data_IF_678648632139
#
_entry.id   IF_678648632139
#
_cell.length_a   1.000
_cell.length_b   1.000
_cell.length_c   1.000
_cell.angle_alpha   90.00
_cell.angle_beta   90.00
_cell.angle_gamma   90.00
#
_symmetry.space_group_name_H-M   'P 1'
#
loop_
_entity.id
_entity.type
_entity.pdbx_description
1 polymer ?
#
# COMPACT_ATOMS: atom_id res chain seq x y z
N UNK A 1 -37.02 -21.32 -20.47
CA UNK A 1 -36.57 -22.13 -21.58
C UNK A 1 -36.53 -21.42 -22.74
N UNK A 2 -37.55 -20.91 -23.25
CA UNK A 2 -38.07 -20.39 -24.68
C UNK A 2 -37.77 -18.97 -23.90
N UNK A 3 -38.21 -18.25 -23.42
CA UNK A 3 -38.22 -16.70 -23.24
C UNK A 3 -37.01 -16.12 -22.80
N UNK A 4 -35.99 -17.11 -22.16
CA UNK A 4 -34.27 -16.54 -21.95
C UNK A 4 -33.68 -16.32 -23.53
N UNK A 5 -34.36 -17.25 -24.06
CA UNK A 5 -33.72 -17.69 -25.55
C UNK A 5 -34.12 -16.44 -26.50
N UNK A 6 -35.41 -15.74 -26.55
CA UNK A 6 -35.99 -14.81 -27.18
C UNK A 6 -35.49 -13.72 -26.77
N UNK A 7 -34.64 -12.94 -25.50
CA UNK A 7 -33.87 -12.07 -24.57
C UNK A 7 -32.34 -12.23 -25.12
N UNK A 8 -31.87 -13.73 -25.33
CA UNK A 8 -30.41 -13.37 -25.49
C UNK A 8 -29.92 -13.24 -26.92
N UNK A 9 -30.57 -14.21 -28.00
CA UNK A 9 -30.62 -14.01 -29.49
C UNK A 9 -30.69 -12.89 -30.42
N UNK A 10 -31.35 -11.69 -29.64
CA UNK A 10 -31.33 -10.08 -30.52
C UNK A 10 -29.92 -9.60 -29.79
N UNK A 11 -29.18 -10.00 -28.30
CA UNK A 11 -28.57 -9.10 -28.28
C UNK A 11 -26.92 -9.77 -28.67
N UNK A 12 -26.67 -10.89 -28.90
CA UNK A 12 -25.88 -11.50 -29.35
C UNK A 12 -25.83 -11.29 -30.57
N UNK A 13 -26.65 -11.60 -31.42
CA UNK A 13 -26.97 -11.08 -33.08
C UNK A 13 -27.03 -9.50 -33.30
N UNK A 14 -26.35 -8.42 -32.61
CA UNK A 14 -26.05 -6.81 -32.25
C UNK A 14 -24.39 -7.00 -32.28
N UNK A 15 -24.20 -7.93 -31.50
CA UNK A 15 -22.76 -8.27 -31.27
C UNK A 15 -22.13 -8.22 -32.51
N UNK A 16 -22.25 -9.34 -33.34
CA UNK A 16 -22.08 -9.97 -34.31
C UNK A 16 -22.15 -9.70 -35.76
N UNK A 17 -23.40 -8.30 -35.85
CA UNK A 17 -23.37 -8.24 -37.08
C UNK A 17 -22.92 -6.46 -37.70
N UNK A 18 -22.02 -6.82 -38.43
CA UNK A 18 -20.70 -5.50 -38.48
C UNK A 18 -22.02 -4.61 -39.36
N UNK A 19 -23.28 -4.62 -39.40
CA UNK A 19 -24.13 -3.68 -40.33
C UNK A 19 -24.60 -2.27 -40.07
N UNK A 20 -23.57 -1.63 -40.67
CA UNK A 20 -23.70 0.25 -39.66
C UNK A 20 -25.64 0.90 -39.73
N UNK A 21 -26.05 0.22 -40.66
CA UNK A 21 -27.44 0.81 -40.41
C UNK A 21 -28.48 0.31 -39.13
N UNK A 22 -28.56 1.03 -38.23
CA UNK A 22 -29.94 0.29 -37.31
C UNK A 22 -31.22 -0.43 -37.91
N UNK A 23 -31.51 -0.20 -38.95
CA UNK A 23 -32.68 -0.29 -39.02
C UNK A 23 -32.61 -2.21 -39.37
N UNK A 24 -31.61 -2.37 -40.38
CA UNK A 24 -31.22 -3.51 -40.84
C UNK A 24 -30.79 -4.28 -39.47
N UNK A 25 -30.22 -3.97 -38.36
CA UNK A 25 -29.90 -4.82 -37.38
C UNK A 25 -31.32 -5.18 -36.22
N UNK A 26 -31.97 -4.24 -36.93
CA UNK A 26 -33.55 -4.43 -36.42
C UNK A 26 -33.76 -5.46 -36.98
N UNK A 27 -34.05 -5.79 -38.16
CA UNK A 27 -34.98 -6.29 -39.18
C UNK A 27 -34.19 -7.62 -39.07
N UNK A 28 -32.73 -8.02 -39.51
CA UNK A 28 -32.34 -9.32 -38.73
C UNK A 28 -32.75 -10.08 -37.30
N UNK A 29 -32.54 -9.28 -36.40
CA UNK A 29 -32.96 -9.59 -35.09
C UNK A 29 -34.55 -10.03 -35.44
N UNK A 30 -35.21 -9.26 -35.45
CA UNK A 30 -36.67 -9.88 -35.79
C UNK A 30 -36.88 -11.13 -36.24
N UNK A 31 -36.07 -11.52 -37.46
CA UNK A 31 -36.14 -12.22 -38.38
C UNK A 31 -35.48 -13.76 -37.91
N UNK A 32 -34.20 -13.88 -37.10
CA UNK A 32 -33.77 -14.72 -36.30
C UNK A 32 -34.41 -15.39 -35.26
N UNK A 33 -35.07 -14.16 -34.53
CA UNK A 33 -35.74 -14.82 -33.60
C UNK A 33 -37.39 -15.18 -33.75
N UNK A 34 -38.10 -15.10 -34.92
CA UNK A 34 -38.72 -15.40 -35.51
C UNK A 34 -38.71 -16.69 -36.16
N UNK A 35 -37.59 -17.02 -36.97
CA UNK A 35 -36.66 -18.64 -37.20
C UNK A 35 -36.93 -19.41 -36.10
N UNK A 36 -36.14 -19.02 -35.11
CA UNK A 36 -35.68 -19.91 -33.76
C UNK A 36 -36.99 -20.42 -33.08
N UNK A 37 -38.21 -19.09 -32.65
CA UNK A 37 -39.33 -19.76 -32.23
C UNK A 37 -40.25 -20.55 -32.98
N UNK A 38 -39.78 -20.47 -34.75
CA UNK A 38 -41.17 -20.91 -35.30
C UNK A 38 -40.69 -22.41 -35.06
N UNK A 39 -39.35 -22.94 -35.34
CA UNK A 39 -38.04 -24.18 -34.82
C UNK A 39 -38.64 -24.90 -33.58
N UNK A 40 -39.00 -24.14 -32.63
CA UNK A 40 -38.74 -24.45 -31.48
C UNK A 40 -40.55 -24.76 -30.94
N UNK A 41 -41.27 -25.08 -32.54
CA UNK A 41 -42.77 -25.55 -31.99
C UNK A 41 -43.13 -24.78 -31.20
N UNK A 42 -43.03 -23.37 -30.38
CA UNK A 42 -43.48 -22.48 -30.35
C UNK A 42 -44.51 -21.26 -31.00
N UNK A 43 -44.67 -21.51 -31.65
CA UNK A 43 -45.07 -20.65 -33.39
C UNK A 43 -46.55 -20.08 -33.16
N UNK A 44 -47.57 -19.90 -32.04
CA UNK A 44 -48.68 -19.19 -31.84
C UNK A 44 -48.01 -17.85 -32.18
N UNK A 45 -50.04 -17.78 -32.99
CA UNK A 45 -49.46 -16.48 -33.56
C UNK A 45 -49.94 -15.16 -32.48
N UNK A 46 -50.54 -15.53 -31.45
CA UNK A 46 -49.90 -14.66 -30.43
C UNK A 46 -48.43 -14.09 -30.11
N UNK A 47 -47.33 -15.10 -29.89
CA UNK A 47 -46.42 -14.90 -29.28
C UNK A 47 -45.40 -14.12 -30.82
N UNK A 48 -45.51 -14.26 -32.22
CA UNK A 48 -45.04 -13.56 -32.75
C UNK A 48 -45.57 -12.31 -33.01
N UNK A 49 -46.79 -11.51 -32.56
CA UNK A 49 -47.12 -10.54 -32.27
C UNK A 49 -46.76 -9.97 -31.28
N UNK A 50 -46.15 -10.58 -30.18
CA UNK A 50 -45.40 -10.04 -28.93
C UNK A 50 -44.21 -9.91 -29.05
N UNK A 51 -43.74 -10.16 -29.79
CA UNK A 51 -42.68 -10.17 -30.67
C UNK A 51 -42.25 -9.09 -32.00
N UNK A 52 -42.85 -9.00 -32.04
CA UNK A 52 -43.38 -7.38 -33.58
C UNK A 52 -43.70 -6.60 -32.42
N UNK A 53 -44.28 -6.47 -31.73
CA UNK A 53 -44.98 -5.60 -30.79
C UNK A 53 -43.42 -4.84 -30.27
N UNK A 54 -42.95 -6.07 -29.47
CA UNK A 54 -42.13 -5.60 -28.60
C UNK A 54 -40.83 -4.63 -29.10
N UNK A 55 -40.18 -5.44 -30.29
CA UNK A 55 -39.46 -4.39 -31.39
C UNK A 55 -40.07 -3.27 -31.93
N UNK A 56 -41.57 -2.74 -31.76
CA UNK A 56 -41.58 -1.94 -32.34
C UNK A 56 -41.70 -0.55 -31.16
N UNK A 57 -42.16 -1.24 -30.12
CA UNK A 57 -41.58 0.01 -28.71
C UNK A 57 -40.52 -0.02 -28.31
N UNK A 58 -39.38 -1.10 -28.96
CA UNK A 58 -38.07 -0.77 -28.56
C UNK A 58 -37.56 0.21 -29.40
N UNK A 59 -38.03 0.22 -30.77
CA UNK A 59 -37.76 0.98 -31.92
C UNK A 59 -38.10 2.27 -31.22
N UNK A 60 -39.29 2.44 -30.92
CA UNK A 60 -39.54 3.55 -30.79
C UNK A 60 -39.44 4.43 -29.62
N UNK A 61 -38.65 3.77 -28.62
CA UNK A 61 -38.08 3.82 -27.63
C UNK A 61 -36.67 4.67 -27.45
N UNK A 62 -36.16 4.06 -28.71
CA UNK A 62 -34.77 4.61 -29.06
C UNK A 62 -34.97 6.01 -30.17
N UNK A 63 -35.95 5.75 -30.58
CA UNK A 63 -36.02 6.92 -31.32
C UNK A 63 -36.84 8.95 -30.31
N UNK A 64 -37.46 8.09 -29.80
CA UNK A 64 -37.66 9.44 -29.05
C UNK A 64 -36.80 9.95 -28.18
N UNK A 65 -35.41 9.36 -28.30
CA UNK A 65 -34.38 9.83 -27.82
C UNK A 65 -34.82 9.54 -25.76
N UNK A 66 -35.44 8.41 -25.00
CA UNK A 66 -36.10 8.25 -23.75
C UNK A 66 -34.88 7.64 -23.63
N UNK A 67 -33.93 7.81 -22.23
CA UNK A 67 -33.18 7.11 -21.54
C UNK A 67 -33.80 6.04 -21.27
N UNK A 68 -32.82 4.83 -22.36
CA UNK A 68 -32.69 3.25 -21.89
C UNK A 68 -32.16 3.66 -20.44
N UNK A 69 -32.41 2.96 -19.19
CA UNK A 69 -31.06 2.79 -18.09
C UNK A 69 -30.45 1.91 -18.95
N UNK A 70 -29.05 2.17 -19.30
CA UNK A 70 -28.13 1.57 -19.82
C UNK A 70 -27.41 0.27 -19.17
N UNK A 71 -27.27 -0.74 -19.39
CA UNK A 71 -26.89 -2.00 -18.31
C UNK A 71 -25.44 -1.52 -18.37
N UNK A 72 -25.07 -0.87 -18.87
CA UNK A 72 -23.69 -0.40 -18.94
C UNK A 72 -23.64 0.66 -17.42
N UNK A 73 -24.40 1.72 -17.45
CA UNK A 73 -24.71 2.64 -16.35
C UNK A 73 -24.33 1.68 -14.94
N UNK A 74 -25.65 1.11 -15.05
CA UNK A 74 -26.30 0.47 -14.07
C UNK A 74 -24.67 -0.73 -13.25
N UNK A 75 -24.09 -1.37 -14.30
CA UNK A 75 -22.96 -2.08 -14.09
C UNK A 75 -21.67 -0.81 -13.43
N UNK A 76 -21.08 -0.03 -13.82
CA UNK A 76 -20.81 1.37 -13.79
C UNK A 76 -20.67 1.81 -12.07
N UNK A 77 -22.20 2.04 -11.70
CA UNK A 77 -22.53 2.53 -10.86
C UNK A 77 -22.49 1.16 -9.64
N UNK A 78 -22.47 -0.01 -9.75
CA UNK A 78 -22.66 -1.10 -8.80
C UNK A 78 -21.17 -1.66 -8.99
N UNK A 79 -20.14 -1.06 -10.12
CA UNK A 79 -18.53 -1.18 -9.48
C UNK A 79 -18.27 -0.39 -8.78
N UNK A 80 -18.55 1.25 -9.04
CA UNK A 80 -18.21 1.69 -8.08
C UNK A 80 -18.31 1.99 -6.42
N UNK A 81 -19.56 1.48 -6.42
CA UNK A 81 -20.43 1.12 -4.91
C UNK A 81 -19.22 -0.03 -4.19
N UNK A 82 -18.94 -0.66 -4.90
CA UNK A 82 -18.00 -2.17 -4.30
C UNK A 82 -16.79 -2.10 -4.20
N UNK A 83 -16.59 -0.68 -5.02
CA UNK A 83 -14.47 -0.24 -4.91
C UNK A 83 -14.82 0.47 -3.39
N UNK A 84 -16.14 0.95 -2.98
CA UNK A 84 -16.31 2.14 -1.96
C UNK A 84 -16.21 1.24 -0.38
N UNK A 85 -17.09 0.43 -0.88
CA UNK A 85 -17.12 -0.56 0.45
C UNK A 85 -15.86 -1.60 0.56
N UNK A 86 -15.53 -1.61 -0.38
CA UNK A 86 -13.71 -2.26 -0.30
C UNK A 86 -12.66 -1.07 0.57
N UNK A 87 -13.09 0.04 0.15
CA UNK A 87 -12.17 1.11 0.86
C UNK A 87 -12.09 1.10 2.20
N UNK A 88 -14.02 1.00 2.44
CA UNK A 88 -14.31 1.31 4.23
C UNK A 88 -14.19 -0.02 4.55
N UNK A 89 -13.63 -1.01 4.48
CA UNK A 89 -13.15 -2.36 5.16
C UNK A 89 -12.18 -2.14 5.45
N UNK A 90 -11.31 -2.14 4.59
CA UNK A 90 -10.09 -1.39 4.84
C UNK A 90 -9.21 -0.69 5.74
N UNK A 91 -10.08 0.56 5.80
CA UNK A 91 -9.85 1.43 6.85
C UNK A 91 -10.53 1.03 7.82
N UNK A 92 -11.97 0.06 7.99
CA UNK A 92 -11.85 0.03 9.40
C UNK A 92 -10.85 -1.40 10.08
N UNK A 93 -10.09 -2.20 8.67
CA UNK A 93 -8.88 -3.32 9.38
C UNK A 93 -7.99 -1.89 9.84
N UNK A 94 -7.25 -1.25 9.51
CA UNK A 94 -6.60 -0.49 9.89
C UNK A 94 -6.44 -0.02 11.40
N UNK A 95 -7.91 0.85 11.35
CA UNK A 95 -8.45 1.15 12.71
C UNK A 95 -8.37 0.12 13.95
N UNK A 96 -8.27 -0.99 13.19
CA UNK A 96 -8.41 -2.16 14.47
C UNK A 96 -6.55 -2.56 14.95
N UNK A 97 -6.20 -2.09 13.74
CA UNK A 97 -4.66 -2.64 13.78
C UNK A 97 -4.04 -0.84 14.53
N UNK A 98 -4.44 -0.25 14.40
CA UNK A 98 -4.14 1.42 15.23
C UNK A 98 -4.20 1.47 16.63
N UNK A 99 -5.70 0.80 17.15
CA UNK A 99 -6.01 0.49 18.35
C UNK A 99 -5.11 -0.72 19.29
N UNK A 100 -4.63 -1.55 18.36
CA UNK A 100 -4.00 -2.65 19.49
C UNK A 100 -2.01 -2.00 20.04
N UNK A 101 -2.01 -0.53 20.21
CA UNK A 101 -0.70 -0.34 20.24
C UNK A 101 -0.50 0.48 21.14
N UNK A 102 -1.17 0.20 22.54
CA UNK A 102 -0.91 0.75 23.66
C UNK A 102 -0.07 1.09 24.48
N UNK A 103 0.82 1.86 24.73
CA UNK A 103 2.12 1.81 25.24
C UNK A 103 2.07 1.39 26.82
N UNK A 104 2.81 0.67 26.99
CA UNK A 104 2.92 -0.16 28.73
C UNK A 104 3.64 1.14 29.76
N UNK A 105 3.12 1.47 31.05
CA UNK A 105 4.21 2.70 31.32
C UNK A 105 5.25 1.81 32.47
N UNK A 106 6.45 2.57 31.37
CA UNK A 106 8.07 2.24 32.02
C UNK A 106 8.43 1.82 33.35
N UNK A 107 7.80 2.53 34.37
CA UNK A 107 7.50 2.06 35.77
C UNK A 107 6.74 0.59 36.01
N UNK A 108 5.95 0.04 35.31
CA UNK A 108 5.83 -1.55 35.54
C UNK A 108 6.63 -2.38 34.88
N UNK A 109 7.45 -2.12 34.12
CA UNK A 109 8.66 -2.76 33.47
C UNK A 109 9.94 -2.87 34.24
N UNK A 110 10.08 -2.36 34.97
CA UNK A 110 11.32 -2.05 35.83
C UNK A 110 10.58 -3.19 37.77
N UNK A 111 9.48 -2.95 37.69
CA UNK A 111 8.70 -3.72 38.90
C UNK A 111 8.62 -5.22 38.45
N UNK A 112 8.30 -5.84 36.89
CA UNK A 112 8.31 -6.88 36.60
C UNK A 112 9.69 -7.34 36.52
N UNK A 113 10.89 -7.04 36.22
CA UNK A 113 12.24 -7.43 36.39
C UNK A 113 12.48 -7.75 38.11
N UNK A 114 12.03 -6.75 38.99
CA UNK A 114 12.42 -7.18 40.48
C UNK A 114 11.84 -8.31 40.80
N UNK A 115 10.49 -8.76 40.27
CA UNK A 115 9.54 -9.63 40.69
C UNK A 115 10.00 -10.75 40.37
N UNK A 116 10.52 -10.76 38.92
CA UNK A 116 10.78 -11.81 38.67
C UNK A 116 12.31 -12.67 39.39
N UNK A 117 12.75 -11.67 39.69
CA UNK A 117 14.22 -11.69 39.99
C UNK A 117 14.19 -12.12 41.64
N UNK A 118 13.23 -11.57 42.17
CA UNK A 118 13.05 -11.82 43.77
C UNK A 118 12.01 -13.28 43.67
N UNK A 119 11.29 -14.00 42.82
CA UNK A 119 10.62 -15.18 43.01
C UNK A 119 11.69 -16.11 42.12
N UNK A 120 12.89 -15.94 41.79
CA UNK A 120 13.64 -16.83 41.48
C UNK A 120 14.53 -17.04 42.65
N UNK A 121 15.02 -15.74 43.77
CA UNK A 121 16.09 -15.85 44.41
C UNK A 121 15.71 -15.44 45.94
N UNK A 122 14.63 -14.78 46.07
CA UNK A 122 14.43 -14.11 47.30
C UNK A 122 13.68 -15.34 48.31
N UNK A 123 12.58 -15.90 47.36
CA UNK A 123 11.32 -16.79 47.93
C UNK A 123 12.29 -18.07 48.79
N UNK A 124 13.22 -18.40 48.40
CA UNK A 124 13.93 -19.48 49.02
C UNK A 124 15.17 -18.84 50.21
N UNK A 125 14.83 -18.00 49.93
CA UNK A 125 16.30 -17.24 50.87
C UNK A 125 15.48 -17.36 52.58
N UNK A 126 16.53 -17.40 53.52
CA UNK A 126 15.90 -17.87 54.90
C UNK A 126 15.48 -15.97 55.31
N UNK A 127 16.33 -15.20 54.58
CA UNK A 127 15.60 -13.63 55.14
C UNK A 127 14.45 -13.07 54.18
N UNK A 128 13.63 -14.05 53.60
CA UNK A 128 12.50 -13.46 52.82
C UNK A 128 11.96 -12.93 53.39
N UNK A 129 10.99 -13.55 54.59
CA UNK A 129 10.05 -12.09 55.45
C UNK A 129 11.37 -11.50 56.04
N UNK A 130 11.83 -10.95 56.39
CA UNK A 130 12.48 -9.69 57.04
C UNK A 130 12.93 -9.03 55.95
N UNK A 131 13.07 -9.23 54.74
CA UNK A 131 13.20 -8.37 53.49
C UNK A 131 11.89 -7.90 52.87
N UNK A 132 11.18 -8.95 52.46
CA UNK A 132 9.83 -8.35 51.85
C UNK A 132 8.25 -7.96 52.62
N UNK A 133 8.46 -8.13 54.23
CA UNK A 133 7.53 -8.25 54.88
C UNK A 133 7.40 -7.05 55.98
N UNK A 134 8.80 -7.34 56.58
CA UNK A 134 9.22 -6.37 58.03
C UNK A 134 9.87 -4.63 57.59
N UNK A 135 10.88 -5.19 56.64
CA UNK A 135 11.67 -4.33 56.24
C UNK A 135 11.02 -3.92 54.23
N UNK A 136 10.13 -4.21 54.33
CA UNK A 136 9.58 -3.64 52.72
C UNK A 136 9.64 -2.55 52.29
N UNK A 137 9.21 -1.52 53.13
CA UNK A 137 9.35 -0.11 52.56
C UNK A 137 11.17 0.11 52.28
N UNK A 138 11.98 -0.23 52.87
CA UNK A 138 13.35 -0.21 52.78
C UNK A 138 13.74 -1.02 51.19
N UNK A 139 13.47 -1.86 51.19
CA UNK A 139 13.54 -2.90 49.94
C UNK A 139 13.14 -2.20 48.85
N UNK A 140 12.01 -1.92 48.76
CA UNK A 140 11.07 -1.18 47.61
C UNK A 140 12.12 0.29 47.38
N UNK A 141 12.56 0.90 48.23
CA UNK A 141 13.42 2.23 47.69
C UNK A 141 14.61 1.67 47.16
N UNK A 142 15.15 0.72 48.01
CA UNK A 142 16.60 0.28 47.01
C UNK A 142 16.16 -0.07 45.84
N UNK A 143 15.59 -0.78 45.44
CA UNK A 143 15.18 -1.17 44.17
C UNK A 143 14.73 0.27 43.19
N UNK A 144 13.39 0.94 43.86
CA UNK A 144 13.51 1.64 42.60
C UNK A 144 14.16 2.98 42.62
N UNK A 145 15.27 3.26 43.80
CA UNK A 145 16.21 4.62 43.69
C UNK A 145 17.10 3.26 42.24
N UNK A 146 17.74 2.49 42.80
CA UNK A 146 18.48 2.04 41.25
C UNK A 146 17.70 1.65 39.92
N UNK A 147 16.67 1.69 39.76
CA UNK A 147 15.74 1.29 38.73
C UNK A 147 16.20 2.19 37.77
N UNK A 148 16.18 3.12 37.60
CA UNK A 148 16.71 4.31 36.56
C UNK A 148 17.63 4.00 35.87
N UNK A 149 18.56 4.01 36.63
CA UNK A 149 20.00 3.74 36.22
C UNK A 149 20.73 2.38 35.47
N UNK A 150 19.89 1.75 36.57
CA UNK A 150 19.96 0.11 35.47
C UNK A 150 19.37 0.03 34.51
N UNK A 151 18.01 0.61 34.33
CA UNK A 151 17.18 0.59 32.76
C UNK A 151 17.96 1.31 31.73
N UNK A 152 18.76 2.48 31.82
CA UNK A 152 19.45 3.44 30.87
C UNK A 152 20.91 2.71 30.63
N UNK A 153 21.43 2.46 31.24
CA UNK A 153 22.79 0.98 31.29
C UNK A 153 22.25 -0.09 30.56
N UNK A 154 21.26 -0.66 30.94
CA UNK A 154 21.15 -2.49 30.64
C UNK A 154 21.84 -3.47 31.50
N UNK A 155 22.30 -2.96 32.68
CA UNK A 155 22.90 -3.87 33.70
C UNK A 155 22.78 -3.27 34.97
N UNK A 156 22.63 -4.40 36.08
CA UNK A 156 22.90 -4.05 37.24
C UNK A 156 23.88 -4.75 38.06
N UNK A 157 24.76 -3.04 38.49
CA UNK A 157 25.64 -3.37 39.43
C UNK A 157 25.63 -3.60 41.09
N UNK A 158 26.28 -4.03 41.65
CA UNK A 158 26.01 -3.67 43.21
C UNK A 158 26.35 -1.97 43.39
N UNK A 159 27.38 -1.31 43.24
CA UNK A 159 27.17 0.23 43.33
C UNK A 159 26.06 0.58 43.00
N UNK A 160 24.51 0.22 42.19
CA UNK A 160 23.82 0.48 42.07
C UNK A 160 22.32 0.89 43.13
N UNK A 161 22.74 0.10 44.50
CA UNK A 161 22.25 -0.70 45.40
C UNK A 161 22.71 0.42 46.80
N UNK A 162 22.10 0.73 47.61
CA UNK A 162 22.45 1.18 48.88
C UNK A 162 23.15 0.18 49.81
N UNK A 163 24.30 0.72 50.73
CA UNK A 163 25.01 0.11 50.85
C UNK A 163 24.60 -0.89 52.08
N UNK A 164 23.55 -0.53 52.81
CA UNK A 164 22.55 -0.74 53.73
C UNK A 164 22.02 -1.97 53.30
N UNK A 165 21.19 -1.89 51.86
CA UNK A 165 20.68 -3.09 51.13
C UNK A 165 22.00 -4.03 50.84
N UNK A 166 22.65 -3.76 50.48
CA UNK A 166 24.23 -4.74 50.13
C UNK A 166 24.55 -5.46 51.35
N UNK A 167 25.09 -4.83 52.25
CA UNK A 167 25.03 -5.68 53.47
C UNK A 167 23.82 -6.57 54.69
N UNK A 168 22.47 -6.27 53.88
CA UNK A 168 21.48 -6.94 54.48
C UNK A 168 20.95 -8.53 53.42
N UNK A 169 21.77 -7.94 52.00
CA UNK A 169 21.15 -9.16 51.55
C UNK A 169 22.63 -10.49 51.30
N UNK A 170 22.05 -11.77 52.03
CA UNK A 170 22.75 -12.54 52.23
C UNK A 170 22.95 -13.72 50.72
N UNK A 171 22.69 -13.06 49.77
CA UNK A 171 22.34 -14.33 48.31
C UNK A 171 22.45 -12.59 47.15
N UNK A 172 23.27 -11.40 47.30
CA UNK A 172 23.32 -10.83 46.68
C UNK A 172 23.76 -10.59 45.26
N UNK A 173 25.01 -11.72 45.03
CA UNK A 173 25.67 -11.62 44.11
C UNK A 173 24.25 -12.72 43.07
N UNK A 174 23.48 -13.54 43.85
CA UNK A 174 22.38 -14.46 42.94
C UNK A 174 21.49 -13.53 42.30
N UNK A 175 20.69 -12.70 43.36
CA UNK A 175 20.07 -11.77 43.06
C UNK A 175 20.46 -10.83 41.70
N UNK A 176 21.79 -10.11 41.97
CA UNK A 176 21.97 -9.38 40.28
C UNK A 176 22.32 -10.24 39.52
N UNK A 177 22.54 -11.43 39.52
CA UNK A 177 22.72 -12.66 38.59
C UNK A 177 21.17 -12.75 38.21
N UNK A 178 20.34 -12.67 38.29
CA UNK A 178 18.54 -13.08 38.10
C UNK A 178 18.38 -11.46 37.77
N UNK A 179 18.59 -10.30 38.25
CA UNK A 179 18.29 -9.28 37.90
C UNK A 179 18.50 -9.02 36.73
N UNK A 180 19.89 -9.06 36.52
CA UNK A 180 20.38 -8.98 35.05
C UNK A 180 19.72 -9.58 33.81
N UNK A 181 19.83 -11.49 34.26
CA UNK A 181 18.84 -12.18 32.93
C UNK A 181 17.33 -11.15 32.99
N UNK A 182 16.55 -11.29 33.72
CA UNK A 182 15.44 -10.31 33.82
C UNK A 182 15.20 -9.81 32.90
N UNK A 183 16.61 -8.60 33.43
CA UNK A 183 16.77 -7.29 32.37
C UNK A 183 17.10 -7.45 30.96
N UNK A 184 17.81 -8.49 30.43
CA UNK A 184 17.86 -8.92 29.19
C UNK A 184 16.70 -9.66 28.44
N UNK A 185 15.87 -10.46 29.49
CA UNK A 185 14.80 -10.65 28.74
C UNK A 185 13.71 -9.66 28.42
N UNK A 186 14.03 -8.57 29.32
CA UNK A 186 12.90 -7.40 28.99
C UNK A 186 13.13 -6.69 27.83
N UNK A 187 14.60 -6.21 27.85
CA UNK A 187 15.29 -5.61 26.74
C UNK A 187 15.06 -6.61 25.77
N UNK A 188 15.04 -7.60 25.20
CA UNK A 188 14.23 -8.21 24.28
C UNK A 188 12.92 -8.16 24.00
N UNK A 189 12.11 -7.95 25.17
CA UNK A 189 10.76 -8.22 24.84
C UNK A 189 10.40 -6.65 24.01
N UNK A 190 10.95 -5.76 24.84
CA UNK A 190 10.94 -4.19 24.23
C UNK A 190 11.54 -4.14 22.86
N UNK A 191 12.59 -4.63 22.53
CA UNK A 191 13.10 -4.62 21.31
C UNK A 191 12.30 -5.34 20.01
N UNK A 192 11.52 -6.49 20.56
CA UNK A 192 10.20 -6.84 19.69
C UNK A 192 9.29 -6.00 19.47
N UNK A 193 8.52 -5.18 20.60
CA UNK A 193 7.42 -4.42 20.85
C UNK A 193 7.78 -3.44 19.52
N UNK A 194 8.41 -2.54 19.58
CA UNK A 194 9.07 -1.56 18.81
C UNK A 194 9.20 -2.33 17.50
N UNK A 195 10.29 -3.15 17.13
CA UNK A 195 10.25 -3.77 16.02
C UNK A 195 8.23 -4.24 15.40
N UNK A 196 8.14 -4.64 16.15
CA UNK A 196 6.05 -5.36 15.69
C UNK A 196 5.47 -3.42 15.44
N UNK A 197 5.55 -3.08 16.53
CA UNK A 197 5.08 -1.52 16.17
C UNK A 197 5.36 -0.97 15.09
N UNK A 198 6.58 -0.78 14.74
CA UNK A 198 7.30 0.05 13.57
C UNK A 198 6.64 -1.51 12.18
N UNK A 199 6.43 -2.64 12.11
CA UNK A 199 5.99 -3.26 11.47
C UNK A 199 4.56 -3.30 11.23
N UNK A 200 3.80 -3.10 11.63
CA UNK A 200 2.67 -2.70 12.39
C UNK A 200 1.85 -0.60 11.46
N UNK A 201 2.79 -0.09 11.76
CA UNK A 201 2.72 1.34 11.27
C UNK A 201 2.59 1.34 9.84
N UNK A 202 3.54 0.14 9.15
CA UNK A 202 3.88 0.29 7.57
C UNK A 202 2.99 -0.44 6.84
N UNK A 203 2.31 -1.39 7.98
CA UNK A 203 1.28 -2.14 7.21
C UNK A 203 -0.30 -1.27 7.22
N UNK A 204 -0.49 -0.66 8.25
CA UNK A 204 -1.40 0.16 8.15
C UNK A 204 -1.43 1.56 7.30
N UNK A 205 -0.25 2.01 6.85
CA UNK A 205 0.13 3.16 5.96
C UNK A 205 0.02 2.53 4.44
N UNK A 206 0.37 0.93 4.41
CA UNK A 206 -0.33 0.53 3.25
C UNK A 206 -1.79 0.32 3.17
N UNK A 207 -2.56 -0.23 3.88
CA UNK A 207 -3.83 -0.32 3.79
C UNK A 207 -4.50 1.23 3.25
N UNK A 208 -4.17 2.24 4.17
CA UNK A 208 -3.99 3.43 3.36
C UNK A 208 -4.41 3.75 1.76
N UNK A 209 -3.26 3.80 1.55
CA UNK A 209 -2.66 3.93 -0.02
C UNK A 209 -3.37 2.91 -0.62
N UNK A 210 -4.00 1.80 -0.42
CA UNK A 210 -4.76 0.83 -1.11
C UNK A 210 -6.17 1.07 -1.02
N UNK A 211 -6.60 1.71 0.56
CA UNK A 211 -8.09 2.53 0.32
C UNK A 211 -8.16 3.69 -0.43
N UNK A 212 -7.36 4.64 -0.16
CA UNK A 212 -7.17 5.78 -1.16
C UNK A 212 -7.32 5.20 -2.80
N UNK A 213 -6.46 4.40 -2.92
CA UNK A 213 -6.52 3.88 -4.36
C UNK A 213 -8.19 3.52 -5.16
N UNK A 214 -8.92 2.68 -3.91
CA UNK A 214 -9.92 2.62 -4.18
C UNK A 214 -10.91 3.62 -4.43
N UNK A 215 -10.53 4.60 -3.52
CA UNK A 215 -11.59 5.70 -3.97
C UNK A 215 -11.63 6.67 -5.23
N UNK A 216 -10.17 6.58 -5.49
CA UNK A 216 -9.66 7.31 -6.85
C UNK A 216 -10.22 6.42 -8.14
N UNK A 217 -9.82 5.09 -7.74
CA UNK A 217 -10.84 4.59 -9.03
C UNK A 217 -12.52 4.27 -9.08
N UNK A 218 -13.11 4.76 -7.80
CA UNK A 218 -14.48 4.55 -7.71
C UNK A 218 -14.77 5.90 -8.19
N UNK A 219 -14.08 7.12 -8.13
CA UNK A 219 -14.56 8.61 -8.55
C UNK A 219 -14.56 9.17 -10.08
N UNK A 220 -13.27 7.94 -10.88
CA UNK A 220 -13.00 7.83 -11.99
C UNK A 220 -14.26 7.22 -13.34
N UNK A 221 -14.89 5.99 -12.13
CA UNK A 221 -15.77 5.75 -12.91
C UNK A 221 -16.79 6.30 -13.06
N UNK A 222 -17.51 7.46 -12.24
CA UNK A 222 -18.45 8.63 -12.59
C UNK A 222 -18.03 9.82 -13.52
N UNK A 223 -16.46 9.86 -13.71
CA UNK A 223 -15.94 10.77 -14.40
C UNK A 223 -16.30 11.02 -15.90
N UNK A 224 -16.50 11.23 -17.05
CA UNK A 224 -16.35 11.03 -18.27
C UNK A 224 -14.87 11.09 -19.03
N UNK A 225 -14.76 10.36 -19.80
CA UNK A 225 -13.08 9.93 -20.51
C UNK A 225 -12.36 11.17 -20.64
N UNK A 226 -11.05 11.28 -20.41
CA UNK A 226 -10.43 12.28 -20.55
C UNK A 226 -10.13 12.15 -22.48
N UNK A 227 -10.15 13.48 -22.41
CA UNK A 227 -9.92 13.84 -24.00
C UNK A 227 -8.54 13.41 -24.10
N UNK A 228 -7.77 12.99 -25.54
CA UNK A 228 -6.58 12.58 -25.80
C UNK A 228 -5.62 14.00 -25.64
N UNK A 229 -4.56 13.56 -25.56
CA UNK A 229 -3.60 14.44 -25.17
C UNK A 229 -3.42 15.56 -25.83
N UNK A 230 -3.30 16.68 -25.33
CA UNK A 230 -3.03 18.18 -26.66
C UNK A 230 -1.56 17.82 -26.70
N UNK A 231 -0.39 17.05 -25.94
CA UNK A 231 0.87 16.92 -25.76
C UNK A 231 1.60 15.43 -26.32
N UNK A 232 2.72 15.38 -27.09
CA UNK A 232 3.24 14.37 -27.26
C UNK A 232 4.45 14.03 -27.13
N UNK A 233 4.86 13.39 -26.01
CA UNK A 233 6.42 13.34 -25.79
C UNK A 233 7.42 12.85 -26.19
N UNK A 234 8.88 13.75 -26.61
CA UNK A 234 9.23 12.72 -26.89
C UNK A 234 10.75 12.30 -26.26
N UNK A 235 10.84 11.03 -25.79
CA UNK A 235 12.16 10.64 -25.46
C UNK A 235 13.37 10.08 -25.67
N UNK A 236 14.62 9.98 -24.85
CA UNK A 236 15.43 9.12 -25.36
C UNK A 236 16.17 8.87 -24.17
N UNK A 237 16.69 7.61 -23.90
CA UNK A 237 17.39 6.59 -23.49
C UNK A 237 18.96 6.52 -23.71
N UNK A 238 19.64 6.87 -22.23
CA UNK A 238 21.34 6.21 -22.75
C UNK A 238 21.28 5.60 -21.25
N UNK A 239 22.61 4.88 -21.82
CA UNK A 239 22.82 3.80 -20.13
C UNK A 239 24.59 3.37 -20.59
N UNK A 240 24.98 3.60 -19.19
CA UNK A 240 26.62 3.35 -19.63
C UNK A 240 27.04 2.71 -18.39
N UNK A 241 27.90 1.63 -18.63
CA UNK A 241 28.27 0.69 -17.57
C UNK A 241 29.38 1.09 -16.94
N UNK A 242 29.40 0.88 -15.41
CA UNK A 242 30.61 1.16 -14.64
C UNK A 242 31.98 0.46 -15.57
N UNK A 243 33.07 0.30 -15.84
CA UNK A 243 34.32 -0.05 -16.19
C UNK A 243 34.88 -1.42 -15.22
N UNK A 244 34.67 -2.20 -15.63
CA UNK A 244 34.40 -4.09 -14.46
C UNK A 244 33.08 -4.58 -14.23
N UNK A 245 31.86 -3.79 -14.49
CA UNK A 245 30.96 -4.29 -14.25
C UNK A 245 30.32 -5.02 -15.14
N UNK A 246 29.82 -6.84 -15.31
CA UNK A 246 29.00 -7.47 -16.08
C UNK A 246 27.70 -6.62 -16.37
N UNK A 247 26.68 -5.75 -15.82
CA UNK A 247 25.43 -4.85 -15.67
C UNK A 247 25.62 -3.37 -14.96
N UNK A 248 24.35 -3.06 -15.80
CA UNK A 248 24.12 -1.71 -15.05
C UNK A 248 23.27 -1.49 -14.05
N UNK A 249 23.47 -1.16 -12.51
CA UNK A 249 22.36 -0.97 -11.42
C UNK A 249 21.76 -0.35 -12.19
N UNK A 250 21.46 0.69 -12.62
CA UNK A 250 20.47 1.69 -13.40
C UNK A 250 19.32 0.95 -14.13
N UNK A 251 18.32 1.39 -13.93
CA UNK A 251 17.26 0.79 -14.64
C UNK A 251 16.15 2.48 -15.19
N UNK A 252 16.10 2.83 -16.64
CA UNK A 252 14.77 3.62 -16.76
C UNK A 252 14.44 2.94 -18.14
N UNK A 253 12.75 3.61 -17.56
CA UNK A 253 11.34 3.15 -18.85
C UNK A 253 10.75 4.29 -18.87
N UNK A 254 10.17 4.52 -19.98
CA UNK A 254 8.60 5.54 -20.29
C UNK A 254 8.22 5.06 -20.25
N UNK A 255 6.65 5.18 -20.28
CA UNK A 255 5.56 5.00 -20.85
C UNK A 255 4.22 5.40 -20.61
N UNK A 256 2.69 5.17 -21.20
CA UNK A 256 2.30 6.42 -21.09
C UNK A 256 1.17 5.39 -19.99
N UNK A 257 0.62 6.16 -19.28
CA UNK A 257 -0.03 6.05 -18.20
C UNK A 257 -2.00 5.87 -18.50
N UNK A 258 -2.71 5.33 -17.83
CA UNK A 258 -4.11 5.33 -18.11
C UNK A 258 -5.11 6.31 -18.32
N UNK A 259 -5.01 7.45 -17.96
CA UNK A 259 -5.21 8.96 -17.73
C UNK A 259 -4.90 9.67 -18.98
N UNK A 260 -3.78 9.70 -20.03
CA UNK A 260 -3.73 10.72 -20.57
C UNK A 260 -2.08 10.82 -19.68
N UNK A 261 -1.67 10.03 -19.23
CA UNK A 261 -0.46 10.67 -18.47
C UNK A 261 0.86 9.79 -19.36
N UNK A 262 1.87 10.07 -19.06
CA UNK A 262 2.81 10.08 -19.46
C UNK A 262 3.92 9.67 -18.07
N UNK A 263 4.52 8.62 -18.10
CA UNK A 263 5.33 8.53 -17.16
C UNK A 263 7.19 8.32 -17.25
N UNK A 264 8.14 8.58 -17.09
CA UNK A 264 9.79 8.88 -17.17
C UNK A 264 9.66 8.41 -15.66
N UNK A 265 10.20 7.22 -15.65
CA UNK A 265 10.74 6.35 -14.04
C UNK A 265 12.43 5.69 -14.52
N UNK A 266 13.52 6.26 -13.32
CA UNK A 266 14.69 5.58 -13.50
C UNK A 266 14.59 5.72 -11.95
N UNK A 267 15.25 4.23 -12.28
CA UNK A 267 15.69 3.72 -10.41
C UNK A 267 17.49 3.28 -10.24
N UNK A 268 18.30 3.78 -9.26
CA UNK A 268 19.41 2.83 -9.30
C UNK A 268 19.03 1.79 -8.53
N UNK A 269 19.34 0.60 -8.30
CA UNK A 269 19.41 -0.40 -7.44
C UNK A 269 20.74 0.16 -6.43
N UNK A 270 20.22 -0.31 -4.84
CA UNK A 270 21.78 -0.65 -3.67
C UNK A 270 22.56 -1.52 -4.53
N UNK A 271 23.62 -0.88 -4.56
CA UNK A 271 25.22 -1.93 -4.79
C UNK A 271 25.67 -1.60 -6.11
N UNK A 272 26.49 -3.00 -6.81
CA UNK A 272 27.06 -2.80 -7.81
C UNK A 272 26.83 -3.80 -8.86
N UNK A 273 26.74 -3.88 -10.06
CA UNK A 273 26.60 -5.26 -10.65
C UNK A 273 25.52 -6.10 -10.91
N UNK A 274 25.00 -7.45 -11.13
CA UNK A 274 23.65 -7.86 -10.94
C UNK A 274 22.77 -7.93 -10.12
N UNK A 275 23.36 -7.85 -8.55
CA UNK A 275 22.24 -7.72 -7.54
C UNK A 275 21.77 -6.39 -7.88
N UNK A 276 22.47 -5.27 -7.83
CA UNK A 276 21.87 -3.62 -8.38
C UNK A 276 20.85 -3.98 -9.80
N UNK A 277 21.08 -5.04 -10.23
CA UNK A 277 20.67 -4.70 -11.59
C UNK A 277 19.30 -5.66 -11.56
N UNK A 278 19.62 -6.58 -11.08
CA UNK A 278 17.71 -7.41 -10.36
C UNK A 278 17.11 -6.33 -9.52
N UNK A 279 17.56 -5.62 -8.40
CA UNK A 279 16.67 -4.94 -7.83
C UNK A 279 16.16 -3.99 -8.31
N UNK A 280 17.02 -3.20 -9.31
CA UNK A 280 16.41 -2.01 -9.85
C UNK A 280 14.91 -2.36 -10.84
N UNK A 281 15.60 -3.59 -12.18
CA UNK A 281 14.73 -4.12 -12.62
C UNK A 281 13.36 -4.42 -11.82
N UNK A 282 13.41 -4.91 -11.13
CA UNK A 282 12.24 -5.54 -10.04
C UNK A 282 11.44 -4.37 -9.37
N UNK A 283 12.31 -3.21 -9.11
CA UNK A 283 11.39 -2.12 -8.31
C UNK A 283 10.69 -0.88 -9.87
N UNK A 284 11.75 -1.09 -11.01
CA UNK A 284 10.61 -0.46 -12.14
C UNK A 284 9.60 -1.29 -12.59
N UNK A 285 9.65 -2.31 -12.55
CA UNK A 285 8.81 -3.47 -13.07
C UNK A 285 7.14 -3.04 -11.77
N UNK A 286 7.45 -2.91 -10.49
CA UNK A 286 6.32 -2.87 -9.30
C UNK A 286 5.87 -1.77 -9.94
N UNK A 287 6.26 -0.64 -9.71
CA UNK A 287 5.91 0.62 -9.90
C UNK A 287 4.98 0.93 -11.42
N UNK A 288 6.19 0.39 -12.23
CA UNK A 288 5.33 0.34 -13.21
C UNK A 288 3.94 -0.17 -13.46
N UNK A 289 3.30 -1.63 -12.92
CA UNK A 289 1.98 -2.24 -12.86
C UNK A 289 1.66 -0.92 -12.00
N UNK A 290 1.90 -0.56 -10.52
CA UNK A 290 1.06 0.11 -9.79
C UNK A 290 0.29 1.70 -10.19
N UNK A 291 1.46 2.11 -10.93
CA UNK A 291 1.34 3.34 -12.14
C UNK A 291 0.08 2.89 -13.18
N UNK A 292 0.38 1.55 -14.13
CA UNK A 292 -0.52 1.42 -15.10
C UNK A 292 -1.79 1.18 -14.47
N UNK A 293 -1.87 0.38 -13.34
CA UNK A 293 -2.72 0.05 -12.74
C UNK A 293 -4.19 1.04 -12.15
N UNK A 294 -2.87 2.83 -12.38
CA UNK A 294 -3.73 4.18 -12.07
C UNK A 294 -3.54 4.77 -10.70
N UNK A 295 -2.73 4.04 -10.34
CA UNK A 295 -2.30 4.30 -8.94
C UNK A 295 -1.64 5.64 -8.67
N UNK A 296 -1.83 6.56 -7.79
CA UNK A 296 -1.25 7.75 -8.19
C UNK A 296 0.18 7.67 -7.62
N UNK A 297 1.32 8.50 -8.27
CA UNK A 297 2.61 8.71 -8.01
C UNK A 297 3.32 8.18 -6.51
N UNK A 298 2.76 9.55 -5.46
CA UNK A 298 2.75 9.13 -4.67
C UNK A 298 2.88 7.90 -3.67
N UNK A 299 1.33 7.88 -3.56
CA UNK A 299 1.17 5.97 -3.22
C UNK A 299 1.66 5.22 -3.44
N UNK A 300 1.96 5.02 -4.83
CA UNK A 300 2.64 3.82 -5.89
C UNK A 300 4.22 3.97 -4.94
N UNK A 301 4.94 4.97 -4.49
CA UNK A 301 6.50 5.39 -3.75
C UNK A 301 6.10 4.46 -2.48
N UNK A 302 5.20 4.99 -2.05
CA UNK A 302 4.58 5.02 -0.82
C UNK A 302 5.12 3.03 -0.08
N UNK A 303 3.70 2.55 -1.25
CA UNK A 303 3.60 1.22 -1.23
C UNK A 303 5.12 0.42 -1.39
N UNK A 304 6.16 0.88 -2.45
CA UNK A 304 7.30 0.07 -2.71
C UNK A 304 8.27 0.46 -1.68
N UNK A 305 8.46 1.74 -0.66
CA UNK A 305 8.52 1.86 0.59
C UNK A 305 8.69 0.87 1.87
N UNK A 306 7.08 0.80 1.79
CA UNK A 306 6.61 -0.33 2.40
C UNK A 306 6.77 -1.96 2.24
N UNK A 307 7.15 -1.84 1.26
CA UNK A 307 7.52 -3.29 0.65
C UNK A 307 8.80 -3.64 1.28
N UNK A 308 9.85 -2.64 0.66
CA UNK A 308 10.94 -3.11 1.24
C UNK A 308 11.24 -3.03 2.83
N UNK A 309 11.20 -1.67 3.71
CA UNK A 309 10.65 -2.32 4.86
C UNK A 309 10.25 -3.34 5.58
N UNK A 310 9.09 -4.14 4.79
CA UNK A 310 8.81 -5.51 5.34
C UNK A 310 9.91 -6.68 5.13
N UNK A 311 10.69 -6.33 3.67
CA UNK A 311 11.34 -7.30 3.44
C UNK A 311 12.59 -7.98 4.35
N UNK A 312 12.91 -6.62 5.38
CA UNK A 312 13.82 -6.50 6.10
C UNK A 312 15.54 -6.78 6.12
N UNK A 313 15.85 -6.99 4.82
CA UNK A 313 17.02 -7.36 4.50
C UNK A 313 17.97 -6.11 3.91
N UNK A 314 17.61 -4.78 4.47
CA UNK A 314 18.05 -3.39 4.00
C UNK A 314 18.18 -3.22 3.16
N UNK A 315 17.23 -3.81 1.81
CA UNK A 315 17.88 -3.36 0.31
C UNK A 315 16.87 -2.01 0.20
N UNK A 316 17.13 -0.83 -0.27
CA UNK A 316 16.72 0.16 -0.80
C UNK A 316 17.17 0.61 -2.28
N UNK A 317 16.50 1.36 -3.05
CA UNK A 317 16.61 1.94 -4.21
C UNK A 317 16.43 3.29 -4.77
N UNK A 318 16.97 4.37 -5.41
CA UNK A 318 16.80 5.26 -5.26
C UNK A 318 15.32 5.28 -6.60
N UNK A 319 14.58 6.43 -6.76
CA UNK A 319 12.90 6.23 -7.43
C UNK A 319 13.66 8.21 -8.20
N UNK A 320 13.37 8.07 -9.32
CA UNK A 320 13.01 9.71 -9.90
C UNK A 320 11.93 9.38 -10.88
N UNK A 321 11.13 9.56 -10.04
CA UNK A 321 9.52 9.57 -11.53
C UNK A 321 8.90 10.59 -11.80
N UNK A 322 8.94 11.30 -12.91
CA UNK A 322 7.95 11.84 -13.73
C UNK A 322 6.84 11.76 -14.37
N UNK A 323 5.78 12.06 -13.77
CA UNK A 323 4.03 12.35 -13.99
C UNK A 323 4.26 13.46 -15.04
N UNK A 324 4.18 13.51 -16.23
CA UNK A 324 3.76 14.49 -16.90
C UNK A 324 1.92 14.15 -17.57
N UNK A 325 0.98 15.03 -17.84
CA UNK A 325 -0.41 15.30 -18.07
C UNK A 325 -0.05 16.12 -19.03
N UNK A 326 -0.81 15.15 -20.29
CA UNK A 326 -0.69 14.81 -21.76
C UNK A 326 -1.33 15.85 -22.03
N UNK A 327 -2.94 16.16 -21.19
CA UNK A 327 -3.48 17.12 -21.38
C UNK A 327 -3.73 18.77 -21.52
N UNK A 328 -2.59 19.09 -19.98
CA UNK A 328 -2.37 20.25 -19.39
C UNK A 328 -1.15 20.67 -19.53
N UNK A 329 -0.09 19.86 -20.54
CA UNK A 329 1.09 19.75 -20.14
C UNK A 329 2.28 19.93 -18.62
N UNK A 330 1.72 19.56 -17.61
CA UNK A 330 1.61 19.86 -16.04
C UNK A 330 2.55 18.69 -16.53
N UNK A 331 3.67 19.06 -15.61
CA UNK A 331 4.92 17.98 -15.21
C UNK A 331 5.04 18.22 -13.71
N UNK A 332 5.04 16.88 -13.32
CA UNK A 332 5.35 16.57 -11.75
C UNK A 332 6.66 15.67 -11.55
N UNK A 333 7.56 15.88 -11.00
CA UNK A 333 8.83 15.34 -10.42
C UNK A 333 8.70 14.65 -8.96
N UNK A 334 8.50 13.40 -8.37
CA UNK A 334 8.84 12.70 -7.08
C UNK A 334 10.44 12.43 -7.41
N UNK A 335 11.28 12.81 -6.16
CA UNK A 335 12.54 12.16 -6.16
C UNK A 335 12.67 11.61 -4.66
N UNK A 336 13.08 10.35 -4.69
CA UNK A 336 13.40 9.38 -3.35
C UNK A 336 14.95 8.70 -3.56
N UNK A 337 15.82 9.97 -3.02
CA UNK A 337 16.98 9.88 -2.89
C UNK A 337 17.82 10.00 -4.45
N UNK A 338 18.76 9.46 -4.68
CA UNK A 338 19.10 9.42 -6.63
C UNK A 338 19.89 11.19 -6.78
N UNK A 339 20.78 11.26 -7.87
CA UNK A 339 21.03 11.70 -8.54
C UNK A 339 20.24 13.49 -8.72
N UNK A 340 20.96 14.34 -8.82
CA UNK A 340 20.41 15.67 -9.21
C UNK A 340 19.86 15.33 -10.73
N UNK A 341 18.24 16.04 -11.04
CA UNK A 341 17.71 16.26 -12.14
C UNK A 341 17.81 17.87 -12.29
N UNK A 342 18.00 17.80 -13.81
CA UNK A 342 18.03 18.93 -14.55
C UNK A 342 16.59 19.17 -15.42
N UNK A 343 15.84 20.16 -14.93
CA UNK A 343 14.85 20.80 -16.01
C UNK A 343 16.03 21.53 -16.81
N UNK A 344 15.39 22.02 -18.45
CA UNK A 344 15.93 22.96 -19.24
C UNK A 344 14.49 23.43 -19.97
N UNK A 345 14.06 24.41 -19.26
CA UNK A 345 12.84 25.53 -19.88
C UNK A 345 13.55 27.18 -21.13
N UNK A 346 13.07 26.21 -22.18
CA UNK A 346 13.86 26.88 -23.46
C UNK A 346 14.89 27.24 -23.38
N UNK A 347 16.12 27.50 -24.43
CA UNK A 347 17.16 27.58 -24.83
C UNK A 347 17.96 27.61 -23.43
N UNK A 348 17.55 28.58 -22.53
CA UNK A 348 18.36 29.36 -21.54
C UNK A 348 18.60 28.93 -20.43
N UNK A 349 17.01 28.41 -19.40
CA UNK A 349 17.40 28.13 -18.23
C UNK A 349 17.27 26.52 -18.02
N UNK A 350 18.41 26.01 -17.06
CA UNK A 350 18.79 24.75 -16.53
C UNK A 350 18.30 25.29 -14.88
N UNK A 351 17.71 24.56 -14.53
CA UNK A 351 17.21 24.37 -13.23
C UNK A 351 17.25 23.17 -12.65
N UNK A 352 18.79 22.96 -11.35
CA UNK A 352 18.77 21.52 -11.18
C UNK A 352 17.79 21.57 -9.25
N UNK A 353 17.31 19.74 -9.90
CA UNK A 353 16.52 19.94 -9.27
C UNK A 353 17.37 18.21 -8.70
N UNK A 354 17.18 18.69 -6.86
CA UNK A 354 17.95 17.92 -6.00
C UNK A 354 17.02 16.57 -5.23
N UNK A 355 17.32 15.51 -4.77
CA UNK A 355 16.22 14.82 -3.80
C UNK A 355 15.91 15.45 -2.34
N UNK A 356 14.88 15.21 -2.57
CA UNK A 356 14.63 16.10 -0.75
C UNK A 356 14.14 14.69 -0.13
N UNK A 357 13.79 13.42 -0.37
CA UNK A 357 13.27 12.25 0.28
C UNK A 357 14.99 11.41 0.63
N UNK A 358 14.54 10.83 1.17
CA UNK A 358 15.36 9.34 1.44
C UNK A 358 15.10 8.42 0.39
N UNK A 359 15.83 7.41 0.09
CA UNK A 359 15.04 6.35 -1.19
C UNK A 359 14.39 5.27 -0.46
N UNK A 360 13.75 4.68 -1.14
CA UNK A 360 12.45 3.75 -0.29
C UNK A 360 13.34 2.37 0.24
N UNK A 361 13.02 2.32 1.08
CA UNK A 361 13.59 1.23 2.23
C UNK A 361 14.42 1.77 3.54
N UNK A 362 14.43 3.01 3.73
CA UNK A 362 15.52 3.35 4.09
C UNK A 362 15.27 4.00 5.45
N UNK A 363 13.76 4.26 5.72
CA UNK A 363 13.23 4.85 6.75
C UNK A 363 11.56 4.88 6.54
N UNK A 364 10.73 4.78 7.82
CA UNK A 364 9.36 5.22 7.74
C UNK A 364 9.21 6.48 7.88
N UNK A 365 8.25 6.83 7.08
CA UNK A 365 7.85 8.10 6.55
C UNK A 365 9.11 9.53 5.80
N UNK A 366 9.19 8.52 4.48
CA UNK A 366 10.25 9.96 3.63
C UNK A 366 8.67 10.31 2.29
N UNK A 367 8.00 10.97 2.47
CA UNK A 367 7.60 11.60 1.45
C UNK A 367 7.70 12.99 1.60
N UNK A 368 8.31 13.66 0.63
CA UNK A 368 8.25 15.08 0.83
C UNK A 368 7.20 15.74 -0.76
N UNK A 369 6.52 16.24 -0.29
CA UNK A 369 5.76 17.23 -1.63
C UNK A 369 6.48 16.98 -3.06
N UNK A 370 5.27 16.52 -3.97
CA UNK A 370 5.97 16.71 -5.11
C UNK A 370 6.62 18.56 -5.77
N UNK A 371 7.73 18.00 -6.63
CA UNK A 371 7.83 19.27 -6.95
C UNK A 371 6.96 19.67 -8.78
N UNK A 372 5.75 21.02 -8.48
CA UNK A 372 5.20 20.20 -9.49
C UNK A 372 6.23 21.85 -10.87
N UNK A 373 6.05 21.78 -11.98
CA UNK A 373 6.26 22.35 -12.84
C UNK A 373 5.40 22.77 -14.20
#
# INVERSE_FOLDING_TARGET
>A
GCACAALLLPAAAWRFTRLRRPALRAGTGILLTGAVTALCGAGSTANLLGIALGYAVGWLLIRTGLPSPSFAATARESAAHSLGDAAEVIDALRGQMDASGQPHPAQSEADSVYDGAADRVCRCCPKFHRCWEHAADQTYYALTGAAKTILERGVATPEDFPESFRESCCHLDGFLTAVNQELEGMLYRRRYRIQMQEAQQVVSQEFSCVAEFLRDRQEEIHEPEHGRGAYAPVTGVSTARKRGNLANGDRGVCFAGPRADYYVLLCDGMGSGREAAALSSETVHFLKKLLYAGMGPENALQVLNGAFLLRGNGCFATVDLVRVDLASGEAELLKWGGAPSYLRENERLVKKMGAAALPPGVGVGGGHAPEQY
#
